data_IF_440010248720
#
_entry.id   IF_440010248720
#
_cell.length_a   1.000
_cell.length_b   1.000
_cell.length_c   1.000
_cell.angle_alpha   90.00
_cell.angle_beta   90.00
_cell.angle_gamma   90.00
#
_symmetry.space_group_name_H-M   'P 1'
#
loop_
_entity.id
_entity.type
_entity.pdbx_description
1 polymer ?
#
# COMPACT_ATOMS: atom_id res chain seq x y z
N UNK A 1 -21.94 8.96 -14.76
CA UNK A 1 -20.49 9.42 -14.37
C UNK A 1 -20.70 10.03 -13.00
N UNK A 2 -20.36 9.47 -12.28
CA UNK A 2 -20.58 10.23 -11.19
C UNK A 2 -19.33 11.34 -10.59
N UNK A 3 -20.15 12.50 -10.02
CA UNK A 3 -19.71 13.87 -10.03
C UNK A 3 -18.59 13.48 -8.88
N UNK A 4 -17.30 13.70 -8.85
CA UNK A 4 -16.05 13.77 -8.16
C UNK A 4 -16.27 15.21 -7.31
N UNK A 5 -16.74 16.51 -8.21
CA UNK A 5 -16.85 17.44 -7.78
C UNK A 5 -17.13 17.94 -6.08
N UNK A 6 -18.68 17.00 -5.87
CA UNK A 6 -19.05 17.35 -4.93
C UNK A 6 -17.85 16.26 -3.97
N UNK A 7 -17.23 15.44 -3.76
CA UNK A 7 -17.08 14.83 -2.46
C UNK A 7 -15.56 15.58 -2.73
N UNK A 8 -14.99 16.65 -3.71
CA UNK A 8 -14.35 17.48 -3.31
C UNK A 8 -14.36 18.43 -2.01
N UNK A 9 -15.91 18.78 -2.63
CA UNK A 9 -15.77 20.50 -1.60
C UNK A 9 -16.42 20.00 -0.67
N UNK A 10 -17.18 18.84 -0.50
CA UNK A 10 -17.37 18.30 1.32
C UNK A 10 -15.96 18.09 1.87
N UNK A 11 -14.71 17.68 0.73
CA UNK A 11 -13.48 17.32 1.39
C UNK A 11 -12.66 18.32 1.67
N UNK A 12 -12.67 19.59 1.27
CA UNK A 12 -11.96 21.06 1.55
C UNK A 12 -12.67 21.64 2.77
N UNK A 13 -13.52 21.55 3.37
CA UNK A 13 -14.65 22.12 4.02
C UNK A 13 -14.09 21.10 5.72
N UNK A 14 -13.60 20.30 5.72
CA UNK A 14 -13.03 19.58 6.79
C UNK A 14 -12.16 19.47 7.61
N UNK A 15 -11.22 20.78 7.24
CA UNK A 15 -9.94 20.89 7.67
C UNK A 15 -9.43 21.71 8.81
N UNK A 16 -10.18 21.72 10.24
CA UNK A 16 -9.80 22.31 11.07
C UNK A 16 -9.97 21.78 12.55
N UNK A 17 -8.76 21.32 12.66
CA UNK A 17 -7.81 21.12 13.84
C UNK A 17 -8.45 19.60 14.65
N UNK A 18 -7.94 18.37 14.39
CA UNK A 18 -6.96 17.48 14.78
C UNK A 18 -6.98 15.61 13.99
N UNK A 19 -6.20 15.41 14.26
CA UNK A 19 -5.64 14.01 13.79
C UNK A 19 -5.27 14.11 12.18
N UNK A 20 -5.54 14.91 11.32
CA UNK A 20 -5.57 14.96 9.98
C UNK A 20 -3.88 15.15 9.82
N UNK A 21 -3.16 15.91 10.86
CA UNK A 21 -1.33 16.10 10.60
C UNK A 21 -0.41 14.36 10.57
N UNK A 22 -1.26 13.59 11.14
CA UNK A 22 -0.53 11.81 11.26
C UNK A 22 -0.82 11.20 9.83
N UNK A 23 -2.12 11.35 9.67
CA UNK A 23 -2.66 10.59 8.31
C UNK A 23 -2.18 11.85 6.95
N UNK A 24 -1.54 12.70 7.10
CA UNK A 24 -1.26 13.35 6.24
C UNK A 24 0.28 13.42 5.97
N UNK A 25 0.94 13.25 6.94
CA UNK A 25 2.53 12.63 7.10
C UNK A 25 2.97 11.18 6.63
N UNK A 26 1.99 10.29 6.87
CA UNK A 26 1.72 8.83 6.65
C UNK A 26 1.87 8.79 5.37
N UNK A 27 1.17 9.66 4.82
CA UNK A 27 0.72 9.51 3.13
C UNK A 27 1.85 9.91 2.06
N UNK A 28 2.36 11.12 3.01
CA UNK A 28 3.45 11.62 2.33
C UNK A 28 4.62 10.68 2.68
N UNK A 29 5.32 10.57 3.50
CA UNK A 29 6.22 9.10 3.72
C UNK A 29 6.00 7.70 2.86
N UNK A 30 4.57 7.70 2.74
CA UNK A 30 4.24 6.51 1.85
C UNK A 30 4.66 6.79 0.44
N UNK A 31 4.38 7.91 -0.20
CA UNK A 31 4.69 7.91 -1.54
C UNK A 31 5.81 8.24 -1.98
N UNK A 32 6.85 8.85 -0.68
CA UNK A 32 8.22 9.04 -0.84
C UNK A 32 8.59 7.79 -0.80
N UNK A 33 8.50 6.88 0.04
CA UNK A 33 8.97 5.41 -0.06
C UNK A 33 8.66 4.86 -1.36
N UNK A 34 7.59 5.29 -2.28
CA UNK A 34 7.62 4.87 -4.17
C UNK A 34 8.40 5.25 -4.60
N UNK A 35 8.65 6.48 -4.38
CA UNK A 35 9.25 7.62 -5.14
C UNK A 35 11.15 7.06 -5.29
N UNK A 36 11.43 7.01 -3.87
CA UNK A 36 13.10 6.24 -3.69
C UNK A 36 13.14 5.02 -4.27
N UNK A 37 11.95 3.87 -4.12
CA UNK A 37 11.93 2.92 -4.92
C UNK A 37 12.10 2.64 -6.27
N UNK A 38 11.19 3.42 -7.12
CA UNK A 38 11.16 3.67 -8.06
C UNK A 38 12.54 4.53 -9.16
N UNK A 39 13.65 5.20 -8.14
CA UNK A 39 14.28 5.69 -8.46
C UNK A 39 15.26 4.86 -8.80
N UNK A 40 15.32 4.21 -7.22
CA UNK A 40 16.47 3.74 -6.98
C UNK A 40 17.05 2.14 -6.92
N UNK A 41 15.35 1.35 -7.92
CA UNK A 41 15.53 0.15 -8.30
C UNK A 41 16.29 -0.23 -9.22
N UNK A 42 16.56 0.34 -10.43
CA UNK A 42 16.96 0.14 -11.51
C UNK A 42 18.45 0.87 -11.83
N UNK A 43 19.04 1.96 -11.40
CA UNK A 43 20.19 2.61 -11.14
C UNK A 43 21.10 2.04 -9.83
N UNK A 44 20.70 1.47 -8.50
CA UNK A 44 21.57 1.33 -7.51
C UNK A 44 21.45 -0.71 -7.48
N UNK A 45 20.67 -1.39 -7.37
CA UNK A 45 20.24 -2.75 -7.66
C UNK A 45 20.39 -3.34 -9.31
N UNK A 46 20.48 -2.66 -10.31
CA UNK A 46 19.79 -3.59 -11.31
C UNK A 46 20.87 -3.87 -12.02
N UNK A 47 22.24 -3.57 -10.96
CA UNK A 47 23.39 -4.63 -11.51
C UNK A 47 24.20 -5.41 -10.55
N UNK A 48 23.14 -5.59 -9.29
CA UNK A 48 23.27 -6.56 -8.29
C UNK A 48 24.01 -7.85 -8.60
N UNK A 49 23.61 -8.29 -9.50
CA UNK A 49 24.72 -9.84 -9.86
C UNK A 49 25.45 -9.91 -10.94
N UNK A 50 24.82 -9.05 -11.90
CA UNK A 50 26.47 -8.81 -12.57
C UNK A 50 27.86 -8.43 -12.14
N UNK A 51 27.65 -7.61 -11.05
CA UNK A 51 28.99 -6.70 -11.11
C UNK A 51 29.23 -7.46 -9.47
N UNK A 52 28.55 -8.76 -8.78
CA UNK A 52 28.89 -9.27 -7.79
C UNK A 52 29.80 -10.18 -8.16
N UNK A 53 31.08 -10.19 -7.38
CA UNK A 53 32.61 -10.97 -8.15
C UNK A 53 33.11 -11.58 -7.27
N UNK A 54 33.71 -12.59 -7.46
CA UNK A 54 34.26 -13.61 -6.65
C UNK A 54 35.79 -13.92 -6.91
N UNK A 55 36.76 -14.42 -6.09
CA UNK A 55 38.01 -14.45 -6.37
C UNK A 55 38.25 -15.94 -6.69
N UNK A 56 37.59 -16.53 -7.63
CA UNK A 56 37.85 -17.67 -7.91
C UNK A 56 37.39 -18.02 -9.08
N UNK A 57 38.07 -18.75 -9.87
CA UNK A 57 38.09 -19.70 -11.34
C UNK A 57 36.81 -20.60 -10.94
N UNK A 58 36.36 -20.86 -10.27
CA UNK A 58 35.68 -22.30 -9.88
C UNK A 58 34.12 -21.64 -10.83
N UNK A 59 33.65 -22.16 -11.86
CA UNK A 59 32.10 -22.23 -12.24
C UNK A 59 31.05 -22.21 -11.24
N UNK A 60 29.71 -21.72 -11.34
CA UNK A 60 28.79 -21.73 -10.77
C UNK A 60 28.83 -20.90 -8.91
N UNK A 61 30.76 -20.81 -8.44
CA UNK A 61 30.91 -20.26 -6.89
C UNK A 61 30.01 -18.95 -7.00
N UNK A 62 30.27 -17.83 -7.61
CA UNK A 62 29.79 -16.91 -7.84
C UNK A 62 28.12 -16.80 -7.70
N UNK A 63 27.61 -17.64 -8.55
CA UNK A 63 25.97 -17.40 -8.58
C UNK A 63 25.50 -18.52 -6.74
N UNK A 64 25.95 -19.27 -6.58
CA UNK A 64 25.45 -19.99 -5.21
C UNK A 64 26.13 -18.99 -3.99
N UNK A 65 27.18 -17.83 -4.54
CA UNK A 65 27.72 -17.49 -3.09
C UNK A 65 26.50 -15.78 -3.13
N UNK A 66 26.25 -15.52 -4.39
CA UNK A 66 25.40 -13.88 -4.65
C UNK A 66 24.09 -14.64 -4.03
N UNK A 67 23.48 -15.88 -4.02
CA UNK A 67 21.90 -16.35 -3.44
C UNK A 67 22.34 -16.73 -2.13
N UNK A 68 23.14 -16.77 -1.68
CA UNK A 68 23.66 -16.90 0.28
C UNK A 68 23.89 -15.48 0.66
N UNK A 69 24.34 -14.76 0.33
CA UNK A 69 24.65 -13.13 0.45
C UNK A 69 23.40 -12.64 0.49
N UNK A 70 22.57 -13.48 -0.78
CA UNK A 70 21.40 -12.02 -0.81
C UNK A 70 20.37 -13.26 -1.42
N UNK A 71 19.79 -13.80 -0.46
CA UNK A 71 18.48 -14.56 -0.74
C UNK A 71 17.14 -14.18 -1.05
N UNK A 72 16.85 -12.40 -0.67
CA UNK A 72 15.77 -11.74 -1.36
C UNK A 72 16.72 -10.32 -1.65
N UNK A 73 16.70 -9.82 -2.90
CA UNK A 73 16.74 -8.58 -2.67
C UNK A 73 16.41 -7.74 -1.96
N UNK A 74 17.05 -6.54 -1.49
CA UNK A 74 16.17 -5.32 -0.59
C UNK A 74 15.48 -4.82 -1.61
N UNK A 75 15.25 -4.30 -3.03
CA UNK A 75 14.35 -3.59 -3.46
C UNK A 75 13.07 -4.68 -3.54
N UNK A 76 13.39 -6.15 -3.48
CA UNK A 76 11.79 -7.13 -3.41
C UNK A 76 11.59 -6.86 -1.64
N UNK A 77 12.75 -6.97 -0.80
CA UNK A 77 12.14 -6.87 0.86
C UNK A 77 11.21 -5.80 0.41
N UNK A 78 11.82 -4.48 0.05
CA UNK A 78 10.84 -3.14 0.46
C UNK A 78 9.30 -3.27 -0.10
N UNK A 79 9.23 -3.42 -1.81
CA UNK A 79 8.23 -3.91 -2.41
C UNK A 79 7.15 -4.75 -1.00
N UNK A 80 7.38 -5.83 -1.04
CA UNK A 80 6.75 -6.96 0.10
C UNK A 80 6.01 -5.77 1.12
N UNK A 81 7.17 -4.96 1.98
CA UNK A 81 6.67 -3.89 2.77
C UNK A 81 5.60 -3.27 2.97
N UNK A 82 5.77 -2.24 1.69
CA UNK A 82 4.97 -1.66 1.05
C UNK A 82 3.65 -1.94 1.12
N UNK A 83 3.64 -3.25 0.37
CA UNK A 83 2.34 -4.18 0.19
C UNK A 83 1.96 -4.41 1.03
N UNK A 84 2.45 -5.16 2.57
CA UNK A 84 1.62 -5.36 3.66
C UNK A 84 1.37 -4.45 4.32
N UNK A 85 2.19 -2.97 4.38
CA UNK A 85 1.86 -1.89 5.36
C UNK A 85 0.64 -1.26 4.59
N UNK A 86 0.15 -1.86 3.00
CA UNK A 86 -0.96 -0.98 2.75
C UNK A 86 -2.15 -1.59 2.68
N UNK A 87 -2.27 -2.85 2.97
CA UNK A 87 -3.26 -3.51 2.34
C UNK A 87 -4.10 -3.66 4.08
N UNK A 88 -3.74 -3.09 5.52
CA UNK A 88 -4.71 -3.24 6.30
C UNK A 88 -5.38 -1.83 5.58
N UNK A 89 -4.94 -0.50 5.14
CA UNK A 89 -5.94 0.65 5.03
C UNK A 89 -6.84 0.59 3.82
N UNK A 90 -6.15 -0.40 3.06
CA UNK A 90 -6.98 -0.81 1.48
C UNK A 90 -8.52 -1.76 2.06
N UNK A 91 -8.25 -2.43 3.24
CA UNK A 91 -9.17 -3.37 3.74
C UNK A 91 -10.56 -2.40 4.48
N UNK A 92 -9.81 -1.43 5.51
CA UNK A 92 -10.57 -0.09 5.69
C UNK A 92 -11.45 0.57 5.48
N UNK A 93 -10.71 0.90 4.21
CA UNK A 93 -11.41 1.91 3.19
C UNK A 93 -12.50 1.02 2.46
N UNK A 94 -11.87 -0.07 2.06
CA UNK A 94 -13.15 -1.26 1.22
C UNK A 94 -14.53 -1.33 2.05
N UNK A 95 -14.27 -1.52 3.09
CA UNK A 95 -14.99 -1.60 4.77
C UNK A 95 -15.76 0.13 4.95
N UNK A 96 -15.32 1.14 4.77
CA UNK A 96 -16.07 2.22 4.61
C UNK A 96 -16.62 2.22 3.31
N UNK A 97 -16.47 2.08 2.25
CA UNK A 97 -17.16 2.15 0.53
C UNK A 97 -18.36 1.44 0.70
N UNK A 98 -17.84 -0.18 1.37
CA UNK A 98 -18.82 -1.02 1.39
C UNK A 98 -20.65 -0.43 2.51
N UNK A 99 -20.01 0.52 3.39
CA UNK A 99 -21.06 0.95 4.32
C UNK A 99 -21.79 1.87 3.63
N UNK A 100 -20.99 2.76 3.34
CA UNK A 100 -21.76 4.53 2.88
C UNK A 100 -22.34 3.53 1.75
N UNK A 101 -22.00 2.86 0.41
CA UNK A 101 -23.19 1.88 -0.60
C UNK A 101 -24.06 1.48 0.33
N UNK A 102 -23.85 0.94 1.10
CA UNK A 102 -25.12 0.06 1.53
C UNK A 102 -26.43 1.37 2.31
N UNK A 103 -25.69 2.37 3.09
CA UNK A 103 -26.68 3.09 3.33
C UNK A 103 -27.08 3.96 2.42
N UNK A 104 -26.92 4.40 1.31
CA UNK A 104 -27.05 5.30 -0.38
C UNK A 104 -28.31 4.30 -0.18
N UNK A 105 -27.90 3.26 -0.55
CA UNK A 105 -29.27 1.81 -1.28
C UNK A 105 -30.62 1.93 -0.32
N UNK A 106 -30.33 2.31 1.39
CA UNK A 106 -31.51 1.92 2.27
C UNK A 106 -32.02 3.32 1.98
N UNK A 107 -31.57 4.45 1.87
CA UNK A 107 -32.17 5.93 1.49
C UNK A 107 -32.43 5.65 0.31
N UNK A 108 -32.19 5.33 -0.81
CA UNK A 108 -33.35 5.18 -1.90
C UNK A 108 -34.32 4.10 -1.70
N UNK A 109 -34.05 3.10 -0.91
CA UNK A 109 -35.73 2.26 -0.55
C UNK A 109 -36.48 2.81 0.18
N UNK A 110 -35.70 3.37 1.25
CA UNK A 110 -36.82 4.37 2.36
C UNK A 110 -37.36 5.28 1.45
N UNK A 111 -36.82 6.06 0.86
CA UNK A 111 -37.79 7.10 -0.41
C UNK A 111 -38.71 6.62 -1.13
N UNK A 112 -38.40 5.22 -1.71
CA UNK A 112 -39.66 4.63 -2.68
C UNK A 112 -40.71 4.18 -2.10
N UNK A 113 -39.96 3.67 -0.30
CA UNK A 113 -41.52 3.25 0.51
C UNK A 113 -42.12 4.55 0.53
N UNK A 114 -41.88 5.48 0.93
CA UNK A 114 -42.14 6.61 1.49
C UNK A 114 -43.09 7.29 -0.15
N UNK A 115 -42.62 7.13 -1.06
CA UNK A 115 -43.18 7.51 -2.43
C UNK A 115 -44.89 6.61 -2.88
N UNK A 116 -43.90 5.38 -2.19
CA UNK A 116 -45.44 4.13 -2.63
C UNK A 116 -46.57 4.99 -1.55
N UNK A 117 -46.36 4.69 -0.25
CA UNK A 117 -47.34 4.99 0.77
C UNK A 117 -47.93 6.39 0.59
N UNK A 118 -48.04 7.20 -0.34
CA UNK A 118 -48.26 8.77 -0.36
C UNK A 118 -48.96 8.28 -1.33
N UNK A 119 -49.22 7.56 -2.29
CA UNK A 119 -50.20 7.09 -3.62
C UNK A 119 -51.18 6.20 -3.15
N UNK A 120 -51.07 5.57 -1.67
CA UNK A 120 -52.29 4.60 -1.38
C UNK A 120 -52.95 5.44 -0.33
N UNK A 121 -53.42 6.94 0.10
CA UNK A 121 -53.84 7.22 0.36
C UNK A 121 -55.12 8.51 0.23
N UNK A 122 -54.87 8.29 -1.61
CA UNK A 122 -55.56 8.79 -2.03
C UNK A 122 -56.95 7.97 -3.02
N UNK A 123 -56.96 6.56 -2.62
CA UNK A 123 -58.01 6.15 -3.14
C UNK A 123 -58.76 5.02 -2.39
N UNK A 124 -59.19 5.91 -0.74
CA UNK A 124 -60.05 5.04 -0.25
C UNK A 124 -60.58 6.21 0.98
N UNK A 125 -61.89 6.70 0.66
CA UNK A 125 -62.10 7.89 1.82
C UNK A 125 -63.66 7.53 2.31
N UNK A 126 -63.26 6.68 3.15
CA UNK A 126 -64.30 5.74 4.59
C UNK A 126 -63.64 5.19 5.15
N UNK A 127 -63.35 5.02 6.15
CA UNK A 127 -63.53 5.20 8.03
C UNK A 127 -62.63 5.38 8.61
N UNK A 128 -63.06 6.30 9.49
CA UNK A 128 -61.85 6.63 10.59
C UNK A 128 -61.98 5.90 11.90
N UNK A 129 -61.30 4.92 12.27
CA UNK A 129 -61.52 5.20 14.00
C UNK A 129 -60.69 3.39 14.12
N UNK A 130 -59.41 3.04 14.94
CA UNK A 130 -59.49 1.95 15.45
C UNK A 130 -57.77 2.49 15.89
N UNK A 131 -57.66 2.47 17.24
CA UNK A 131 -56.32 2.88 18.05
C UNK A 131 -55.35 1.52 18.21
N UNK A 132 -54.36 2.11 18.23
CA UNK A 132 -52.87 0.76 18.97
C UNK A 132 -52.58 -0.16 18.44
N UNK A 133 -51.89 -0.48 17.81
CA UNK A 133 -50.89 -1.45 17.51
C UNK A 133 -49.40 -0.84 17.66
N UNK A 134 -49.06 -0.42 18.94
CA UNK A 134 -47.29 0.26 18.61
C UNK A 134 -46.50 -1.62 18.90
N UNK A 135 -45.74 -1.32 17.61
CA UNK A 135 -44.24 -2.52 17.19
C UNK A 135 -43.62 -1.38 17.17
N UNK A 136 -43.17 -0.78 18.00
CA UNK A 136 -41.65 -0.38 18.15
C UNK A 136 -40.52 -0.79 17.61
N UNK A 137 -40.37 -1.40 16.44
CA UNK A 137 -38.97 -1.93 15.79
C UNK A 137 -38.22 -1.09 16.42
N UNK A 138 -36.83 -1.13 17.20
CA UNK A 138 -35.98 -0.35 17.59
C UNK A 138 -35.28 0.16 16.24
N UNK A 139 -35.26 0.93 15.90
CA UNK A 139 -34.75 1.50 14.74
C UNK A 139 -33.28 2.28 15.20
N UNK A 140 -32.20 1.36 14.90
CA UNK A 140 -31.08 1.83 14.88
C UNK A 140 -31.02 3.65 14.65
N UNK A 141 -30.31 3.85 15.43
CA UNK A 141 -30.67 5.55 14.63
C UNK A 141 -29.21 5.97 13.50
N UNK A 142 -30.01 6.81 12.47
CA UNK A 142 -28.61 6.51 11.67
C UNK A 142 -27.46 7.14 11.90
N UNK A 143 -26.24 6.53 11.00
CA UNK A 143 -25.39 6.56 11.05
C UNK A 143 -24.83 8.11 10.53
N UNK A 144 -25.53 8.76 10.23
CA UNK A 144 -25.22 9.89 9.46
C UNK A 144 -26.14 11.27 10.56
N UNK A 145 -25.68 11.96 10.97
CA UNK A 145 -26.45 13.16 11.63
C UNK A 145 -27.03 14.37 10.31
N UNK A 146 -27.94 14.81 10.49
CA UNK A 146 -28.91 15.76 9.75
C UNK A 146 -27.89 16.36 8.82
N UNK A 147 -26.69 16.74 9.52
CA UNK A 147 -25.69 18.06 8.90
C UNK A 147 -24.46 16.84 7.83
N UNK A 148 -24.81 15.73 7.54
CA UNK A 148 -24.53 14.76 6.60
C UNK A 148 -22.84 14.44 6.84
N UNK A 149 -22.61 14.12 8.05
CA UNK A 149 -21.52 13.67 9.05
C UNK A 149 -21.55 12.16 9.26
N UNK A 150 -20.21 11.25 9.06
CA UNK A 150 -20.42 9.95 9.41
C UNK A 150 -20.08 10.03 10.58
N UNK A 151 -21.06 9.28 11.53
CA UNK A 151 -20.25 8.87 12.96
C UNK A 151 -19.68 7.67 12.60
N UNK A 152 -18.32 7.89 13.08
CA UNK A 152 -17.69 6.89 13.51
C UNK A 152 -18.07 6.63 14.85
N UNK A 153 -18.96 5.44 15.09
CA UNK A 153 -19.15 4.80 16.12
C UNK A 153 -19.07 3.42 16.23
N UNK A 154 -18.71 2.62 17.02
CA UNK A 154 -18.80 1.06 17.13
C UNK A 154 -17.99 0.36 16.33
N UNK A 155 -18.72 -0.03 15.22
CA UNK A 155 -17.77 -1.08 14.19
C UNK A 155 -16.88 -0.21 13.16
N UNK A 156 -17.06 0.74 12.72
CA UNK A 156 -15.99 1.83 12.18
C UNK A 156 -14.33 1.71 12.83
N UNK A 157 -14.95 2.53 14.20
CA UNK A 157 -13.63 2.50 14.88
C UNK A 157 -12.80 1.48 15.50
N UNK A 158 -13.49 0.44 15.21
CA UNK A 158 -12.89 -1.01 15.73
C UNK A 158 -12.25 -1.55 14.45
N UNK A 159 -12.32 -1.43 13.09
CA UNK A 159 -11.85 -1.61 11.64
C UNK A 159 -11.06 -1.04 11.52
N UNK A 160 -10.73 0.12 12.09
CA UNK A 160 -10.00 1.30 12.40
C UNK A 160 -8.44 0.94 12.97
N UNK A 161 -8.59 0.75 14.23
CA UNK A 161 -8.21 0.61 15.27
C UNK A 161 -7.46 -1.17 15.02
N UNK A 162 -8.41 -1.56 14.25
CA UNK A 162 -7.35 -2.82 13.79
C UNK A 162 -6.56 -2.43 12.50
N UNK A 163 -6.80 -1.77 11.75
CA UNK A 163 -5.56 -1.40 10.94
C UNK A 163 -4.85 -0.95 11.15
N UNK A 164 -4.91 -0.22 11.98
CA UNK A 164 -3.36 0.72 12.85
C UNK A 164 -2.56 -0.65 13.41
N UNK A 165 -3.39 -1.45 13.83
CA UNK A 165 -2.63 -2.34 14.74
C UNK A 165 -1.73 -3.54 13.87
N UNK A 166 -2.08 -3.89 12.80
CA UNK A 166 -2.00 -4.46 11.44
C UNK A 166 -0.45 -4.27 10.79
N UNK A 167 -1.10 -2.51 10.68
CA UNK A 167 0.45 -1.79 9.82
C UNK A 167 1.29 -1.90 10.65
N UNK A 168 1.13 -1.32 12.40
CA UNK A 168 2.44 -1.38 13.45
C UNK A 168 2.87 -2.83 13.30
N UNK A 169 2.15 -4.00 13.57
CA UNK A 169 2.69 -5.18 13.32
C UNK A 169 3.80 -5.82 12.12
N UNK A 170 3.47 -4.79 10.84
CA UNK A 170 3.76 -5.04 9.70
C UNK A 170 4.68 -4.47 9.41
N UNK A 171 5.12 -3.45 10.27
CA UNK A 171 6.41 -2.04 9.84
C UNK A 171 7.40 -3.04 10.79
N UNK A 172 6.97 -3.08 12.18
CA UNK A 172 8.21 -4.04 13.25
C UNK A 172 8.19 -5.18 12.89
N UNK A 173 7.47 -6.04 11.94
CA UNK A 173 8.08 -7.09 11.29
C UNK A 173 9.51 -6.68 10.18
N UNK A 174 8.51 -6.17 9.59
CA UNK A 174 10.02 -6.23 8.17
C UNK A 174 10.80 -5.11 8.84
N UNK A 175 11.00 -4.22 9.88
CA UNK A 175 12.30 -3.62 10.69
C UNK A 175 13.19 -4.28 11.17
N UNK A 176 12.59 -5.48 11.51
CA UNK A 176 13.42 -6.74 12.47
C UNK A 176 13.52 -7.56 11.35
N UNK A 177 12.98 -8.20 10.52
CA UNK A 177 13.03 -9.26 9.43
C UNK A 177 14.79 -8.47 8.28
N UNK A 178 14.86 -7.20 8.23
CA UNK A 178 15.56 -6.22 7.46
C UNK A 178 17.04 -6.35 8.30
N UNK A 179 16.80 -6.40 9.70
CA UNK A 179 17.75 -6.50 10.35
C UNK A 179 18.53 -7.80 11.03
N UNK A 180 17.85 -9.15 10.63
CA UNK A 180 18.21 -10.09 11.24
C UNK A 180 18.74 -10.95 9.77
N UNK A 181 18.23 -10.45 8.64
CA UNK A 181 18.56 -10.71 7.19
C UNK A 181 20.04 -9.86 6.89
N UNK A 182 19.91 -8.58 6.62
CA UNK A 182 21.12 -7.81 6.46
C UNK A 182 21.64 -6.74 7.34
N UNK A 183 21.60 -6.64 8.82
CA UNK A 183 21.85 -5.51 9.40
C UNK A 183 21.34 -3.98 8.95
N UNK A 184 21.85 -3.47 9.36
CA UNK A 184 22.40 -2.01 9.11
C UNK A 184 23.27 -1.26 8.16
N UNK A 185 24.28 -2.35 7.66
CA UNK A 185 25.30 -1.62 7.02
C UNK A 185 25.94 -2.90 6.17
N UNK A 186 26.16 -2.52 4.85
CA UNK A 186 26.26 -4.14 3.70
C UNK A 186 27.82 -3.78 3.41
N UNK A 187 28.34 -4.84 4.03
CA UNK A 187 30.54 -4.49 4.14
C UNK A 187 30.11 -5.36 3.01
N UNK A 188 31.34 -4.34 2.35
CA UNK A 188 31.83 -4.88 0.62
C UNK A 188 32.49 -5.85 0.24
N UNK A 189 33.13 -6.97 1.69
CA UNK A 189 33.98 -8.13 1.06
C UNK A 189 32.57 -8.76 2.18
N UNK A 190 32.35 -9.97 1.19
CA UNK A 190 31.39 -11.33 1.62
C UNK A 190 32.22 -12.74 1.56
N UNK A 191 32.39 -13.23 2.91
CA UNK A 191 33.23 -14.40 2.90
C UNK A 191 32.28 -15.86 2.51
N UNK A 192 32.46 -16.40 1.54
CA UNK A 192 31.69 -17.73 1.01
C UNK A 192 32.46 -19.21 0.68
N UNK A 193 31.42 -20.06 1.66
CA UNK A 193 32.24 -21.57 1.57
C UNK A 193 31.07 -22.47 0.98
N UNK A 194 30.06 -21.93 0.21
CA UNK A 194 29.12 -22.87 -0.17
C UNK A 194 29.54 -23.76 -1.31
N UNK A 195 29.33 -24.54 -1.53
CA UNK A 195 29.01 -25.90 -2.48
C UNK A 195 28.55 -24.83 -3.93
N UNK A 196 29.59 -25.02 -4.95
CA UNK A 196 31.04 -25.72 -5.30
C UNK A 196 32.25 -24.81 -5.16
N UNK A 197 31.83 -24.15 -4.33
CA UNK A 197 33.48 -23.11 -4.29
C UNK A 197 34.50 -23.61 -3.38
N UNK A 198 36.00 -23.81 -4.02
CA UNK A 198 36.89 -24.09 -3.41
C UNK A 198 37.24 -23.47 -2.19
N UNK A 199 37.13 -24.26 -1.18
CA UNK A 199 37.23 -23.10 0.77
C UNK A 199 36.57 -22.58 0.88
N UNK A 200 37.00 -21.59 1.45
CA UNK A 200 36.31 -20.06 1.71
C UNK A 200 36.95 -19.41 0.73
N UNK A 201 35.84 -18.32 -0.06
CA UNK A 201 36.45 -17.43 -1.29
C UNK A 201 36.06 -15.74 -1.01
N UNK A 202 36.27 -14.80 -1.35
CA UNK A 202 36.40 -13.93 -1.30
C UNK A 202 35.83 -13.21 -2.43
N UNK A 203 34.27 -12.31 -2.43
CA UNK A 203 33.20 -12.25 -2.80
C UNK A 203 33.46 -10.65 -2.49
N UNK A 204 33.13 -9.72 -3.77
CA UNK A 204 32.88 -8.17 -3.63
C UNK A 204 31.61 -7.79 -4.20
N UNK A 205 30.92 -7.29 -3.31
CA UNK A 205 29.58 -6.47 -3.27
C UNK A 205 29.31 -5.00 -4.02
N UNK A 206 28.97 -5.30 -5.36
CA UNK A 206 28.63 -3.87 -6.05
C UNK A 206 27.71 -2.82 -5.07
N UNK A 207 28.40 -1.08 -5.34
CA UNK A 207 28.16 -0.35 -4.73
C UNK A 207 27.93 -0.27 -2.78
N UNK A 208 28.42 -0.75 -2.13
CA UNK A 208 28.14 -1.45 -1.00
C UNK A 208 27.31 0.03 -0.22
N UNK A 209 28.57 1.10 -0.63
CA UNK A 209 28.18 2.52 0.66
C UNK A 209 26.45 2.71 0.19
N UNK A 210 26.53 3.31 -1.45
CA UNK A 210 25.47 3.28 -1.97
C UNK A 210 24.03 2.55 -1.43
N UNK A 211 24.13 1.52 -1.71
CA UNK A 211 23.69 0.99 -0.98
C UNK A 211 22.94 0.47 0.23
N UNK A 212 23.90 0.96 1.51
CA UNK A 212 23.93 1.19 2.92
C UNK A 212 23.06 2.41 2.82
N UNK A 213 23.20 3.37 2.56
CA UNK A 213 22.86 4.75 2.54
C UNK A 213 21.31 4.90 2.14
N UNK A 214 20.75 4.35 1.06
CA UNK A 214 19.03 4.05 0.64
C UNK A 214 18.77 3.02 1.68
N UNK A 215 19.54 1.96 2.81
CA UNK A 215 18.97 0.65 3.58
C UNK A 215 18.63 1.70 4.87
N UNK A 216 19.43 2.54 5.34
CA UNK A 216 19.73 3.57 6.44
C UNK A 216 18.49 4.48 5.83
N UNK A 217 18.09 5.28 5.09
CA UNK A 217 17.28 6.08 4.86
C UNK A 217 15.69 5.09 5.18
N UNK A 218 15.18 4.33 4.32
CA UNK A 218 14.59 3.57 3.92
C UNK A 218 14.04 3.14 5.29
N UNK A 219 14.80 2.63 6.69
CA UNK A 219 14.98 2.46 7.84
C UNK A 219 13.99 3.67 8.67
N UNK A 220 14.97 4.73 8.29
CA UNK A 220 14.69 5.87 9.11
C UNK A 220 12.91 6.10 8.72
N UNK A 221 12.61 5.86 7.87
CA UNK A 221 11.28 6.43 7.18
C UNK A 221 10.63 5.52 7.54
N UNK A 222 11.13 3.86 7.65
CA UNK A 222 10.45 3.03 8.87
C UNK A 222 9.67 3.53 10.00
N UNK A 223 10.76 3.51 10.56
CA UNK A 223 11.11 4.22 12.16
C UNK A 223 9.91 5.66 12.23
N UNK A 224 10.38 5.96 11.49
CA UNK A 224 9.60 7.56 11.77
C UNK A 224 7.39 7.34 11.38
N UNK A 225 7.48 6.43 10.33
CA UNK A 225 6.24 5.94 10.11
C UNK A 225 5.73 4.82 11.21
N UNK A 226 6.00 4.19 11.70
CA UNK A 226 5.62 3.47 12.81
C UNK A 226 5.90 4.71 14.19
N UNK A 227 6.75 5.12 14.36
CA UNK A 227 6.49 6.72 15.64
C UNK A 227 4.79 6.89 15.08
N UNK A 228 4.28 7.49 14.06
CA UNK A 228 3.25 8.32 13.93
C UNK A 228 2.17 7.64 13.87
N UNK A 229 2.18 5.50 13.39
CA UNK A 229 1.12 5.11 13.88
C UNK A 229 1.28 4.62 15.68
N UNK A 230 1.96 4.90 15.95
CA UNK A 230 1.77 4.53 17.72
C UNK A 230 1.77 6.29 18.40
N UNK A 231 1.74 7.16 17.73
CA UNK A 231 1.45 8.23 18.45
C UNK A 231 0.03 8.34 17.95
N UNK A 232 -1.23 8.10 16.65
CA UNK A 232 -2.23 8.05 16.31
C UNK A 232 -2.75 6.84 17.65
N UNK A 233 -2.28 6.01 17.61
CA UNK A 233 -2.77 4.75 18.84
C UNK A 233 -2.94 5.57 20.64
N UNK A 234 -1.57 5.93 20.71
CA UNK A 234 -1.67 6.68 21.60
C UNK A 234 -2.94 7.73 21.86
N UNK A 235 -3.19 9.16 21.31
CA UNK A 235 -3.76 9.94 21.24
C UNK A 235 -5.11 9.66 20.97
N UNK A 236 -5.68 8.26 20.08
CA UNK A 236 -7.09 7.67 20.70
C UNK A 236 -7.08 6.86 21.84
N UNK A 237 -5.81 6.36 22.15
CA UNK A 237 -6.04 5.70 23.77
C UNK A 237 -6.22 7.12 24.97
N UNK A 238 -5.31 8.11 25.24
CA UNK A 238 -5.45 8.75 25.85
C UNK A 238 -7.01 10.01 25.75
N UNK A 239 -7.51 9.89 24.90
CA UNK A 239 -9.41 10.77 24.31
C UNK A 239 -10.16 9.68 25.16
N UNK A 240 -10.08 8.20 25.20
CA UNK A 240 -10.90 7.44 26.13
C UNK A 240 -10.66 6.98 26.96
N UNK A 241 -9.16 7.52 27.92
CA UNK A 241 -9.44 7.61 29.22
C UNK A 241 -9.67 8.75 30.18
N UNK A 242 -9.88 9.91 29.25
CA UNK A 242 -9.53 11.35 30.17
C UNK A 242 -11.09 11.49 30.28
N UNK A 243 -11.81 10.82 30.15
CA UNK A 243 -13.66 10.67 29.77
C UNK A 243 -14.42 12.20 29.34
N UNK A 244 -13.50 12.75 28.27
CA UNK A 244 -14.30 13.82 27.59
C UNK A 244 -14.65 12.93 26.04
N UNK A 245 -16.40 13.26 26.39
CA UNK A 245 -17.36 12.88 25.56
C UNK A 245 -17.19 13.31 23.67
N UNK A 246 -16.87 12.61 23.48
CA UNK A 246 -16.39 12.51 21.57
C UNK A 246 -16.39 13.72 20.72
N UNK A 247 -15.55 14.11 21.46
CA UNK A 247 -14.52 15.10 19.96
C UNK A 247 -14.31 14.76 18.66
N UNK A 248 -15.32 15.20 17.86
CA UNK A 248 -15.23 14.88 16.37
C UNK A 248 -13.75 14.63 16.04
N UNK A 249 -13.27 13.46 15.58
CA UNK A 249 -12.26 12.91 14.79
C UNK A 249 -13.17 12.67 13.40
N UNK A 250 -12.40 13.98 12.54
CA UNK A 250 -12.48 13.99 11.39
C UNK A 250 -12.45 12.92 10.98
N UNK A 251 -13.49 12.41 9.75
CA UNK A 251 -13.54 11.38 9.37
C UNK A 251 -11.85 11.16 8.00
N UNK A 252 -11.66 10.28 7.85
CA UNK A 252 -10.72 9.71 6.52
C UNK A 252 -11.35 10.52 5.67
N UNK A 253 -11.34 11.60 5.18
CA UNK A 253 -11.94 12.39 4.09
C UNK A 253 -11.61 10.96 2.48
N UNK A 254 -12.62 11.05 1.89
CA UNK A 254 -11.73 10.06 0.46
C UNK A 254 -10.55 10.29 -0.48
N UNK A 255 -10.41 12.22 -0.12
CA UNK A 255 -9.21 12.24 -1.49
C UNK A 255 -7.82 11.79 -0.78
N UNK A 256 -7.30 11.82 0.15
CA UNK A 256 -6.19 11.27 1.03
C UNK A 256 -5.55 9.61 0.29
N UNK A 257 -6.86 9.15 0.60
CA UNK A 257 -7.38 7.71 0.33
C UNK A 257 -7.05 7.08 -1.08
N UNK A 258 -7.57 7.76 -1.60
CA UNK A 258 -7.79 7.70 -3.75
C UNK A 258 -5.85 7.91 -4.03
N UNK A 259 -4.94 9.35 -3.91
CA UNK A 259 -4.15 8.76 -3.85
C UNK A 259 -3.06 7.40 -3.53
N UNK A 260 -3.49 7.05 -1.80
CA UNK A 260 -2.96 5.97 -1.90
C UNK A 260 -2.98 4.39 -1.85
N UNK A 261 -4.33 4.71 -2.65
CA UNK A 261 -4.65 3.40 -3.57
C UNK A 261 -4.31 3.81 -5.01
N UNK A 262 -4.09 4.54 -5.69
CA UNK A 262 -3.72 5.15 -6.73
C UNK A 262 -2.08 5.16 -6.86
N UNK A 263 -1.43 5.00 -6.16
CA UNK A 263 0.50 5.09 -5.93
C UNK A 263 0.20 3.55 -6.11
N UNK A 264 -0.59 2.95 -5.38
CA UNK A 264 -0.10 1.56 -4.74
C UNK A 264 -0.92 0.53 -6.00
N UNK A 265 -2.06 1.19 -6.78
CA UNK A 265 -2.39 0.49 -7.78
C UNK A 265 -1.57 0.63 -9.21
N UNK A 266 -0.91 2.29 -9.35
CA UNK A 266 -0.02 2.97 -10.23
C UNK A 266 1.11 1.76 -10.30
N UNK A 267 1.63 1.59 -8.84
CA UNK A 267 2.88 0.89 -8.79
C UNK A 267 2.86 -0.36 -8.84
N UNK A 268 1.61 -1.29 -8.47
CA UNK A 268 2.14 -2.79 -9.23
C UNK A 268 1.44 -2.42 -10.33
N UNK A 269 0.66 -1.98 -11.02
CA UNK A 269 0.85 -1.75 -12.59
C UNK A 269 1.37 -1.37 -13.20
N UNK A 270 2.43 -0.10 -13.17
CA UNK A 270 3.72 0.05 -13.93
C UNK A 270 5.10 -0.75 -13.61
N UNK A 271 4.89 -1.93 -12.60
CA UNK A 271 5.68 -3.02 -12.17
C UNK A 271 5.46 -4.07 -13.00
N UNK A 272 4.32 -4.42 -13.31
CA UNK A 272 4.30 -5.55 -14.23
C UNK A 272 3.95 -4.76 -15.61
N UNK A 273 4.04 -3.58 -15.98
CA UNK A 273 4.41 -3.18 -17.50
C UNK A 273 5.69 -3.08 -17.72
N UNK A 274 6.62 -2.24 -16.48
CA UNK A 274 7.98 -2.15 -16.55
C UNK A 274 8.58 -3.92 -16.85
N UNK A 275 7.98 -5.09 -16.08
CA UNK A 275 8.13 -5.90 -16.18
C UNK A 275 7.83 -6.98 -17.22
N UNK A 276 6.99 -6.22 -18.58
CA UNK A 276 6.95 -6.54 -19.85
C UNK A 276 7.48 -5.62 -20.95
N UNK A 277 8.05 -5.07 -20.84
CA UNK A 277 8.75 -3.79 -21.24
C UNK A 277 9.85 -4.35 -21.28
N UNK A 278 10.69 -4.85 -20.07
CA UNK A 278 11.44 -5.62 -19.79
C UNK A 278 12.08 -6.72 -20.50
N UNK A 279 10.23 -7.60 -20.16
CA UNK A 279 10.81 -8.75 -21.44
C UNK A 279 10.69 -8.86 -22.59
N UNK A 280 10.17 -7.62 -23.29
CA UNK A 280 10.32 -7.38 -24.46
C UNK A 280 11.81 -6.65 -24.72
N UNK A 281 12.84 -5.81 -23.85
CA UNK A 281 14.10 -5.22 -24.17
C UNK A 281 14.56 -6.47 -24.29
N UNK A 282 14.87 -7.05 -23.24
CA UNK A 282 15.68 -8.86 -22.99
C UNK A 282 15.98 -9.64 -24.51
N UNK A 283 14.55 -9.67 -24.92
CA UNK A 283 14.24 -10.41 -25.88
C UNK A 283 14.68 -9.80 -27.13
N UNK A 284 14.60 -8.46 -27.30
CA UNK A 284 15.72 -7.38 -28.25
C UNK A 284 16.80 -7.43 -28.53
N UNK A 285 17.37 -7.52 -26.98
CA UNK A 285 19.11 -7.38 -26.46
C UNK A 285 19.54 -9.28 -27.48
N UNK A 286 18.42 -10.10 -27.23
CA UNK A 286 19.02 -11.74 -27.54
C UNK A 286 19.04 -11.37 -29.21
N UNK A 287 18.72 -11.01 -29.58
CA UNK A 287 18.61 -11.05 -31.54
C UNK A 287 19.60 -10.09 -32.01
N UNK A 288 20.57 -9.00 -30.96
CA UNK A 288 21.16 -7.95 -31.65
C UNK A 288 23.29 -8.69 -31.34
N UNK A 289 22.93 -9.75 -30.84
CA UNK A 289 24.37 -10.23 -30.76
C UNK A 289 24.23 -11.53 -30.98
N UNK A 290 24.99 -11.45 -33.08
CA UNK A 290 25.89 -12.47 -33.91
C UNK A 290 25.32 -11.80 -34.71
N UNK A 291 26.71 -11.05 -35.59
CA UNK A 291 27.49 -11.65 -36.47
C UNK A 291 28.68 -10.56 -36.60
N UNK A 292 29.86 -10.62 -36.43
CA UNK A 292 31.34 -10.63 -36.94
C UNK A 292 31.64 -10.66 -38.47
N UNK A 293 31.26 -10.60 -39.25
CA UNK A 293 32.20 -10.58 -39.98
C UNK A 293 31.47 -10.04 -41.44
N UNK A 294 31.78 -9.51 -42.16
CA UNK A 294 31.28 -8.81 -43.85
C UNK A 294 31.93 -9.57 -44.69
N UNK A 295 31.32 -10.26 -44.95
CA UNK A 295 31.70 -10.70 -46.48
C UNK A 295 29.91 -10.93 -47.25
N UNK A 296 29.98 -9.90 -47.95
CA UNK A 296 28.59 -10.42 -49.66
C UNK A 296 28.86 -11.38 -50.21
N UNK A 297 28.17 -11.79 -49.96
CA UNK A 297 27.63 -13.62 -51.27
C UNK A 297 26.05 -13.39 -51.32
N UNK A 298 25.82 -12.48 -52.84
CA UNK A 298 25.19 -12.95 -53.52
C UNK A 298 24.88 -14.73 -53.82
N UNK A 299 23.98 -15.41 -53.62
CA UNK A 299 23.63 -16.62 -54.15
C UNK A 299 21.66 -16.94 -54.19
N UNK A 300 20.91 -16.71 -54.97
CA UNK A 300 19.97 -17.62 -55.72
C UNK A 300 19.31 -17.98 -55.26
N UNK A 301 17.94 -18.32 -55.24
CA UNK A 301 16.47 -18.89 -55.24
C UNK A 301 16.82 -20.44 -55.75
N UNK A 302 16.36 -20.99 -54.91
CA UNK A 302 15.72 -22.40 -55.46
C UNK A 302 15.06 -23.61 -54.78
N UNK A 303 13.66 -23.87 -54.84
CA UNK A 303 12.25 -24.30 -54.71
C UNK A 303 12.50 -24.48 -52.83
#
# INVERSE_FOLDING_TARGET
MGDWSFLGRLLENAQEHSTVIGKVWLTVLFIFRILVLGAAAEEVWGDEQSDFTCNTQQPGCENVCYDEAFPISHIRFWVLQIIFVSTPTLIYLGHVLHIVRMEEKRREREEELRKAGRHQEDHDPLYHNGARGGGGKKEKPPIRDEHGKIRIRGALLRTYIFNIIFKTLFEVGFILGQYFLYGFHLRPLYKCGRWPCPNTVDCFISRPTEKTIFIIFMLVVACVSLLLNLLEIYHLGWKKVNGESAVHTGDPTPSNISQHLKASCSFVSNWNKMELVRKKKIHLQRHTIIKPNGYVQEGKEAY
#
